data_IF_406173498355
#
_entry.id   IF_406173498355
#
_cell.length_a   1.000
_cell.length_b   1.000
_cell.length_c   1.000
_cell.angle_alpha   90.00
_cell.angle_beta   90.00
_cell.angle_gamma   90.00
#
_symmetry.space_group_name_H-M   'P 1'
#
loop_
_entity.id
_entity.type
_entity.pdbx_description
1 polymer ?
#
# COMPACT_ATOMS: atom_id res chain seq x y z
N UNK A 1 -13.05 13.77 -0.57
CA UNK A 1 -11.81 14.83 -0.04
C UNK A 1 -10.70 13.75 -0.44
N UNK A 2 -9.82 14.31 -1.46
CA UNK A 2 -8.69 13.89 -2.77
C UNK A 2 -8.22 12.75 -2.10
N UNK A 3 -8.12 11.93 -2.84
CA UNK A 3 -6.72 10.82 -2.81
C UNK A 3 -5.70 11.07 -3.96
N UNK A 4 -4.53 12.37 -3.67
CA UNK A 4 -4.00 12.56 -4.79
C UNK A 4 -2.81 13.21 -3.72
N UNK A 5 -2.52 12.06 -2.74
CA UNK A 5 -1.42 13.53 -1.71
C UNK A 5 -0.68 11.99 -1.64
N UNK A 6 -0.07 11.10 -2.56
CA UNK A 6 1.26 10.07 -2.02
C UNK A 6 2.14 10.26 -3.31
N UNK A 7 2.13 11.39 -4.47
CA UNK A 7 3.43 11.63 -5.02
C UNK A 7 4.20 12.13 -4.43
N UNK A 8 5.11 11.70 -2.99
CA UNK A 8 5.95 11.57 -2.54
C UNK A 8 7.00 10.23 -3.02
N UNK A 9 8.20 10.29 -3.91
CA UNK A 9 9.00 9.28 -3.90
C UNK A 9 8.55 7.85 -4.09
N UNK A 10 8.11 7.93 -5.84
CA UNK A 10 9.47 7.25 -6.23
C UNK A 10 10.22 8.47 -7.93
N UNK A 11 10.84 8.65 -7.18
CA UNK A 11 11.95 9.15 -8.56
C UNK A 11 12.06 8.58 -9.55
N UNK A 12 10.66 7.99 -10.58
CA UNK A 12 11.05 7.28 -11.34
C UNK A 12 11.82 7.71 -12.52
N UNK A 13 13.11 7.36 -12.74
CA UNK A 13 14.04 7.83 -13.95
C UNK A 13 13.62 7.41 -15.34
N UNK A 14 12.04 6.83 -15.18
CA UNK A 14 11.78 6.18 -16.48
C UNK A 14 11.28 7.55 -17.41
N UNK A 15 11.56 7.87 -18.45
CA UNK A 15 10.57 8.73 -19.52
C UNK A 15 9.52 8.89 -19.51
N UNK A 16 8.78 9.62 -19.42
CA UNK A 16 7.01 9.88 -19.09
C UNK A 16 5.98 8.91 -19.91
N UNK A 17 6.85 8.41 -21.12
CA UNK A 17 6.36 7.44 -22.19
C UNK A 17 5.87 5.81 -21.41
N UNK A 18 6.74 5.68 -20.24
CA UNK A 18 7.14 4.39 -19.89
C UNK A 18 6.51 4.41 -18.28
N UNK A 19 6.20 6.08 -18.06
CA UNK A 19 5.18 5.76 -16.91
C UNK A 19 3.64 4.92 -16.76
N UNK A 20 3.91 4.01 -15.98
CA UNK A 20 2.29 3.27 -15.75
C UNK A 20 1.76 4.12 -15.27
N UNK A 21 0.71 4.31 -15.74
CA UNK A 21 -0.61 5.54 -14.60
C UNK A 21 -0.80 4.43 -13.68
N UNK A 22 -0.69 5.33 -12.27
CA UNK A 22 -1.47 5.04 -10.82
C UNK A 22 -2.71 4.12 -11.25
N UNK A 23 -2.90 3.06 -10.28
CA UNK A 23 -3.93 2.49 -10.23
C UNK A 23 -4.96 3.28 -9.90
N UNK A 24 -6.43 3.05 -10.74
CA UNK A 24 -7.43 4.00 -10.34
C UNK A 24 -8.07 3.82 -8.79
N UNK A 25 -7.45 2.63 -7.68
CA UNK A 25 -8.06 2.71 -7.03
C UNK A 25 -6.74 3.07 -5.42
N UNK A 26 -7.34 3.01 -4.68
CA UNK A 26 -6.46 3.32 -3.37
C UNK A 26 -5.51 2.48 -3.33
N UNK A 27 -4.14 2.33 -3.23
CA UNK A 27 -3.36 1.27 -3.16
C UNK A 27 -2.31 1.42 -1.96
N UNK A 28 -2.30 1.08 -0.98
CA UNK A 28 -1.20 0.97 0.18
C UNK A 28 0.22 -0.27 -0.20
N UNK A 29 1.62 0.88 0.12
CA UNK A 29 2.59 -0.28 0.50
C UNK A 29 2.81 -0.04 2.08
N UNK A 30 2.82 -1.13 2.30
CA UNK A 30 3.36 -1.65 3.66
C UNK A 30 4.59 -2.47 3.29
N UNK A 31 5.69 -1.40 4.18
CA UNK A 31 7.16 -2.05 4.06
C UNK A 31 8.09 -2.14 5.53
N UNK A 32 8.92 -3.07 5.65
CA UNK A 32 9.84 -3.30 6.87
C UNK A 32 9.56 -4.23 8.14
N UNK A 33 10.65 -4.46 8.67
CA UNK A 33 10.42 -5.38 9.24
C UNK A 33 9.68 -5.74 10.58
N UNK A 34 8.96 -4.58 10.77
CA UNK A 34 7.50 -4.38 11.81
C UNK A 34 6.77 -5.17 11.37
N UNK A 35 6.56 -6.23 10.13
CA UNK A 35 5.27 -6.24 9.97
C UNK A 35 5.48 -7.99 10.09
N UNK A 36 6.70 -8.31 9.75
CA UNK A 36 7.23 -9.64 10.74
C UNK A 36 7.18 -10.07 12.36
N UNK A 37 7.54 -8.10 12.77
CA UNK A 37 7.17 -8.38 14.27
C UNK A 37 5.82 -8.34 14.67
N UNK A 38 5.40 -7.87 14.14
CA UNK A 38 3.58 -8.10 14.13
C UNK A 38 2.64 -9.55 14.12
N UNK A 39 3.69 -10.13 13.32
CA UNK A 39 3.37 -11.53 13.26
C UNK A 39 2.88 -11.97 11.67
N UNK A 40 2.98 -11.25 10.93
CA UNK A 40 2.73 -11.31 9.55
C UNK A 40 3.86 -12.36 8.59
N UNK A 41 3.67 -13.10 8.49
CA UNK A 41 4.73 -13.82 6.89
C UNK A 41 4.09 -13.40 5.79
N UNK A 42 5.36 -13.41 5.29
CA UNK A 42 5.23 -12.93 3.67
C UNK A 42 4.78 -13.97 2.95
N UNK A 43 3.72 -13.27 1.93
CA UNK A 43 2.39 -14.66 1.30
C UNK A 43 1.45 -15.17 1.94
N UNK A 44 1.61 -14.76 3.23
CA UNK A 44 0.09 -14.81 4.16
C UNK A 44 -1.06 -14.20 3.75
N UNK A 45 -1.88 -15.32 3.86
CA UNK A 45 -3.25 -14.61 3.64
C UNK A 45 -3.95 -13.69 4.61
N UNK A 46 -4.38 -12.62 4.79
CA UNK A 46 -4.65 -11.55 5.66
C UNK A 46 -6.25 -11.30 5.36
N UNK A 47 -6.84 -11.03 6.60
CA UNK A 47 -8.42 -10.39 6.55
C UNK A 47 -8.09 -8.96 6.65
N UNK A 48 -8.85 -7.80 5.65
CA UNK A 48 -8.93 -6.39 6.04
C UNK A 48 -10.30 -6.06 6.19
N UNK A 49 -10.16 -4.96 7.16
CA UNK A 49 -11.36 -4.99 7.98
C UNK A 49 -11.56 -3.11 7.60
N UNK A 50 -12.42 -2.67 7.39
CA UNK A 50 -12.08 -1.20 6.47
C UNK A 50 -13.45 -0.26 7.34
N UNK A 51 -13.15 0.70 8.51
CA UNK A 51 -14.54 1.33 8.85
C UNK A 51 -13.58 2.92 8.97
N UNK A 52 -14.88 3.69 9.35
CA UNK A 52 -14.31 5.38 8.96
C UNK A 52 -13.29 5.66 9.69
N UNK A 53 -12.63 5.97 8.92
CA UNK A 53 -11.19 6.29 9.91
C UNK A 53 -10.10 5.43 10.29
N UNK A 54 -10.62 3.89 10.20
CA UNK A 54 -9.57 2.96 10.54
C UNK A 54 -9.42 1.68 9.38
N UNK A 55 -8.18 1.00 8.96
CA UNK A 55 -7.90 0.37 8.42
C UNK A 55 -7.62 -1.15 9.04
N UNK A 56 -7.83 -2.13 9.53
CA UNK A 56 -6.96 -3.19 10.35
C UNK A 56 -7.33 -4.57 9.42
N UNK A 57 -5.93 -5.07 9.48
CA UNK A 57 -5.41 -6.19 8.94
C UNK A 57 -5.10 -6.98 9.99
N UNK A 58 -5.36 -8.52 9.77
CA UNK A 58 -5.46 -9.47 10.41
C UNK A 58 -4.93 -10.89 9.69
N UNK A 59 -3.80 -11.44 10.43
CA UNK A 59 -3.52 -12.69 9.84
C UNK A 59 -4.85 -13.64 10.47
N UNK A 60 -5.44 -14.55 9.44
CA UNK A 60 -6.07 -15.69 8.86
C UNK A 60 -5.33 -16.55 9.95
#
# INVERSE_FOLDING_TARGET
>A
MTVQQSQRESRSTKPYWQRTEPPCFPWLKLAGRWIEQAGFAAGQRVRINVEHGRLTITAE
#
